data_IF_395990445532
#
_entry.id   IF_395990445532
#
_cell.length_a   1.000
_cell.length_b   1.000
_cell.length_c   1.000
_cell.angle_alpha   90.00
_cell.angle_beta   90.00
_cell.angle_gamma   90.00
#
_symmetry.space_group_name_H-M   'P 1'
#
loop_
_entity.id
_entity.type
_entity.pdbx_description
1 polymer ?
#
# COMPACT_ATOMS: atom_id res chain seq x y z
N UNK A 1 -12.01 0.58 -22.80
CA UNK A 1 -10.84 0.91 -21.67
C UNK A 1 -10.01 -0.91 -21.73
N UNK A 2 -9.14 -0.62 -21.97
CA UNK A 2 -8.22 -2.22 -21.84
C UNK A 2 -7.54 -2.17 -20.25
N UNK A 3 -7.41 -3.11 -20.05
CA UNK A 3 -6.63 -2.85 -18.76
C UNK A 3 -5.52 -4.24 -18.54
N UNK A 4 -5.75 -5.20 -19.69
CA UNK A 4 -4.63 -5.68 -20.24
C UNK A 4 -3.11 -5.49 -19.43
N UNK A 5 -2.53 -6.38 -18.96
CA UNK A 5 -1.11 -5.84 -19.08
C UNK A 5 -0.24 -6.29 -19.93
N UNK A 6 0.62 -4.68 -20.37
CA UNK A 6 1.82 -5.24 -21.53
C UNK A 6 2.27 -6.18 -21.38
N UNK A 7 3.39 -6.95 -22.06
CA UNK A 7 4.44 -7.70 -22.20
C UNK A 7 5.25 -7.61 -20.82
N UNK A 8 5.79 -5.89 -20.66
CA UNK A 8 6.90 -5.40 -19.74
C UNK A 8 6.06 -5.66 -18.26
N UNK A 9 4.64 -5.17 -18.03
CA UNK A 9 4.06 -5.42 -16.91
C UNK A 9 3.98 -6.87 -16.66
N UNK A 10 3.22 -7.73 -17.42
CA UNK A 10 3.63 -9.03 -17.21
C UNK A 10 4.62 -9.58 -16.63
N UNK A 11 5.91 -9.44 -16.88
CA UNK A 11 6.96 -9.75 -17.13
C UNK A 11 7.57 -9.45 -15.49
N UNK A 12 7.27 -7.83 -15.33
CA UNK A 12 7.80 -7.49 -13.99
C UNK A 12 7.00 -8.21 -12.69
N UNK A 13 5.48 -8.49 -12.90
CA UNK A 13 4.72 -8.97 -12.19
C UNK A 13 5.47 -10.48 -11.99
N UNK A 14 5.53 -11.26 -13.06
CA UNK A 14 6.01 -12.56 -13.04
C UNK A 14 7.03 -12.45 -12.18
N UNK A 15 8.13 -11.88 -12.35
CA UNK A 15 9.26 -11.86 -11.60
C UNK A 15 8.78 -11.77 -10.05
N UNK A 16 8.05 -10.83 -9.70
CA UNK A 16 7.82 -10.07 -8.46
C UNK A 16 7.02 -11.31 -7.89
N UNK A 17 6.10 -12.31 -8.34
CA UNK A 17 5.48 -13.59 -7.70
C UNK A 17 6.74 -14.46 -7.65
N UNK A 18 7.44 -14.39 -8.11
CA UNK A 18 8.52 -15.46 -7.60
C UNK A 18 9.71 -15.07 -6.38
N UNK A 19 9.92 -13.86 -6.69
CA UNK A 19 10.53 -13.14 -5.40
C UNK A 19 9.84 -13.65 -4.04
N UNK A 20 8.52 -12.43 -4.33
CA UNK A 20 8.02 -12.93 -3.39
C UNK A 20 7.34 -14.10 -2.68
N UNK A 21 7.38 -14.95 -3.30
CA UNK A 21 6.74 -16.68 -3.09
C UNK A 21 8.27 -16.79 -2.24
N UNK A 22 9.21 -16.71 -3.10
CA UNK A 22 10.21 -17.57 -2.53
C UNK A 22 11.31 -17.05 -1.19
N UNK A 23 11.04 -15.99 -1.01
CA UNK A 23 11.80 -14.91 -0.04
C UNK A 23 10.91 -14.28 0.97
N UNK A 24 9.31 -14.13 0.77
CA UNK A 24 8.37 -14.11 1.89
C UNK A 24 8.14 -15.54 2.55
N UNK A 25 8.63 -16.32 2.94
CA UNK A 25 8.07 -17.29 3.77
C UNK A 25 7.95 -17.41 4.72
N UNK A 26 6.85 -17.67 5.60
CA UNK A 26 6.39 -18.03 6.77
C UNK A 26 7.49 -17.97 8.02
N UNK A 27 8.31 -18.60 8.05
CA UNK A 27 9.60 -18.07 9.11
C UNK A 27 10.50 -16.89 9.06
N UNK A 28 10.87 -16.53 7.50
CA UNK A 28 11.26 -15.09 7.37
C UNK A 28 11.03 -14.05 7.65
N UNK A 29 9.32 -13.92 7.24
CA UNK A 29 8.16 -12.85 7.90
C UNK A 29 8.07 -13.12 9.40
N UNK A 30 8.09 -14.42 10.11
CA UNK A 30 7.93 -14.25 11.65
C UNK A 30 9.42 -13.34 12.29
N UNK A 31 10.67 -14.23 11.98
CA UNK A 31 11.85 -13.36 12.22
C UNK A 31 12.04 -11.82 11.41
N UNK A 32 11.70 -11.54 10.31
CA UNK A 32 10.96 -9.93 10.64
C UNK A 32 10.22 -9.32 11.72
N UNK A 33 9.29 -9.70 12.59
CA UNK A 33 8.64 -9.25 13.24
C UNK A 33 7.86 -8.36 12.84
N UNK A 34 7.94 -7.22 13.44
CA UNK A 34 7.70 -5.08 12.79
C UNK A 34 8.71 -4.59 12.54
N UNK A 35 10.02 -5.36 12.06
CA UNK A 35 10.88 -5.11 11.07
C UNK A 35 10.49 -5.27 9.41
N UNK A 36 11.53 -4.78 8.66
CA UNK A 36 11.39 -5.05 7.28
C UNK A 36 12.74 -6.33 6.83
N UNK A 37 12.70 -6.95 6.19
CA UNK A 37 13.14 -7.83 5.45
C UNK A 37 13.91 -7.62 4.74
N UNK A 38 15.21 -7.38 5.17
CA UNK A 38 16.52 -6.49 4.58
C UNK A 38 17.02 -7.66 2.85
N UNK A 39 17.06 -8.38 3.14
CA UNK A 39 17.26 -9.60 1.80
C UNK A 39 16.20 -9.67 0.71
N UNK A 40 15.01 -9.86 1.28
CA UNK A 40 13.84 -8.96 -0.13
C UNK A 40 13.84 -8.31 -0.58
N UNK A 41 14.49 -7.47 0.43
CA UNK A 41 14.20 -5.09 -0.34
C UNK A 41 15.40 -5.69 -1.22
N UNK A 42 17.16 -6.04 -0.93
CA UNK A 42 17.94 -6.13 -1.76
C UNK A 42 17.72 -7.10 -2.88
N UNK A 43 17.16 -8.37 -2.44
CA UNK A 43 16.84 -8.94 -4.03
C UNK A 43 15.61 -8.25 -4.87
N UNK A 44 14.88 -7.13 -4.60
CA UNK A 44 13.60 -6.25 -5.47
C UNK A 44 14.62 -5.36 -5.88
N UNK A 45 15.65 -4.88 -5.51
CA UNK A 45 16.49 -3.34 -5.69
C UNK A 45 17.74 -4.34 -6.87
N UNK A 46 17.97 -5.77 -6.83
CA UNK A 46 19.34 -6.07 -7.84
C UNK A 46 18.30 -6.52 -9.04
N UNK A 47 17.28 -7.15 -8.48
CA UNK A 47 16.52 -7.30 -10.25
C UNK A 47 15.50 -6.66 -10.57
N UNK A 48 16.04 -4.87 -10.04
CA UNK A 48 15.68 -4.10 -10.73
C UNK A 48 13.67 -3.90 -10.25
N UNK A 49 13.31 -4.11 -9.64
CA UNK A 49 11.38 -3.93 -9.45
C UNK A 49 11.75 -2.67 -9.15
N UNK A 50 12.38 -2.04 -8.22
CA UNK A 50 12.29 -0.78 -7.55
C UNK A 50 11.90 0.67 -8.72
N UNK A 51 12.62 -0.03 -9.44
CA UNK A 51 13.51 1.25 -10.69
C UNK A 51 12.49 0.92 -11.60
N UNK A 52 11.56 -0.03 -12.03
CA UNK A 52 10.97 -0.53 -13.11
C UNK A 52 9.82 0.02 -13.06
N UNK A 53 9.14 0.83 -12.02
CA UNK A 53 8.45 1.57 -11.45
C UNK A 53 7.76 2.37 -12.29
N UNK A 54 8.78 3.14 -12.80
CA UNK A 54 8.63 4.32 -13.61
C UNK A 54 8.39 3.89 -15.27
N UNK A 55 8.74 2.94 -15.33
CA UNK A 55 8.41 2.50 -16.90
C UNK A 55 7.27 1.38 -17.34
N UNK A 56 6.56 0.93 -16.25
CA UNK A 56 5.69 0.15 -16.09
C UNK A 56 4.20 0.80 -15.55
N UNK A 57 4.83 2.38 -15.13
CA UNK A 57 3.41 2.77 -14.43
C UNK A 57 2.54 2.58 -13.25
N UNK A 58 1.22 3.15 -13.13
CA UNK A 58 0.75 2.61 -11.86
C UNK A 58 -0.04 1.49 -12.47
N UNK A 59 -0.25 0.87 -13.38
CA UNK A 59 -1.23 -0.02 -13.50
C UNK A 59 0.18 -1.05 -13.18
N UNK A 60 1.14 -1.14 -13.67
CA UNK A 60 2.17 -2.38 -13.48
C UNK A 60 2.64 -2.04 -11.83
N UNK A 61 2.53 -0.94 -11.50
CA UNK A 61 2.74 -0.60 -9.71
C UNK A 61 1.94 -1.88 -9.25
N UNK A 62 0.35 -1.57 -9.49
CA UNK A 62 -0.68 -2.39 -9.00
C UNK A 62 -0.33 -3.48 -8.92
N UNK A 63 0.11 -4.56 -10.28
CA UNK A 63 0.27 -5.61 -10.33
C UNK A 63 1.67 -6.14 -9.16
N UNK A 64 2.08 -5.55 -9.30
CA UNK A 64 3.47 -5.71 -8.21
C UNK A 64 3.21 -5.78 -6.82
N UNK A 65 2.63 -5.02 -6.29
CA UNK A 65 1.74 -4.78 -5.12
C UNK A 65 0.54 -5.89 -4.91
N UNK A 66 -0.13 -6.24 -5.55
CA UNK A 66 -0.94 -7.44 -5.36
C UNK A 66 0.45 -8.63 -4.71
N UNK A 67 0.86 -9.19 -5.53
CA UNK A 67 2.46 -10.21 -5.55
C UNK A 67 2.76 -9.55 -4.00
N UNK A 68 2.89 -8.34 -3.59
CA UNK A 68 3.43 -8.25 -2.35
C UNK A 68 2.25 -8.32 -1.22
N UNK A 69 0.91 -8.01 -1.81
CA UNK A 69 0.10 -8.30 -0.77
C UNK A 69 -0.34 -9.98 -0.24
N UNK A 70 -0.17 -10.59 -1.56
CA UNK A 70 -0.26 -11.98 -1.93
C UNK A 70 0.26 -12.90 -0.74
N UNK A 71 1.64 -12.07 -0.51
CA UNK A 71 2.06 -12.82 0.14
C UNK A 71 2.56 -12.70 1.92
N UNK A 72 2.02 -11.00 1.58
CA UNK A 72 2.50 -9.83 3.00
C UNK A 72 3.77 -9.90 3.37
N UNK A 73 4.11 -9.54 2.03
CA UNK A 73 5.81 -9.36 2.24
C UNK A 73 6.24 -7.82 3.23
N UNK A 74 7.15 -8.61 3.98
CA UNK A 74 7.52 -7.02 5.37
C UNK A 74 8.67 -6.53 4.23
N UNK A 75 8.24 -5.12 3.25
CA UNK A 75 9.38 -4.23 2.99
C UNK A 75 8.80 -3.51 2.21
N UNK A 76 9.19 -1.70 2.65
CA UNK A 76 8.64 -0.34 2.43
C UNK A 76 8.56 -0.54 0.78
N UNK A 77 8.23 -1.35 0.08
CA UNK A 77 7.85 -1.25 -1.18
C UNK A 77 7.27 -0.62 -1.82
N UNK A 78 5.68 -0.68 -1.27
CA UNK A 78 4.64 0.45 -1.66
C UNK A 78 5.17 1.51 -1.15
N UNK A 79 5.34 2.37 -0.15
CA UNK A 79 5.57 3.10 0.70
C UNK A 79 6.94 4.27 -0.07
N UNK A 80 7.87 3.11 -0.37
CA UNK A 80 8.77 3.78 -1.34
C UNK A 80 8.40 3.66 -2.93
N UNK A 81 7.78 3.16 -3.27
CA UNK A 81 7.20 3.70 -4.83
C UNK A 81 6.32 4.86 -4.67
N UNK A 82 5.31 4.69 -3.87
CA UNK A 82 3.97 5.74 -3.84
C UNK A 82 4.33 7.12 -3.52
N UNK A 83 5.56 7.33 -1.86
CA UNK A 83 5.65 8.09 -1.61
C UNK A 83 7.18 8.94 -2.12
N UNK A 84 7.80 8.08 -2.82
CA UNK A 84 9.23 8.44 -3.13
C UNK A 84 9.14 8.76 -4.33
N UNK A 85 9.02 7.86 -5.26
CA UNK A 85 9.42 7.69 -6.69
C UNK A 85 8.60 8.42 -7.70
N UNK A 86 7.41 7.87 -7.75
CA UNK A 86 6.26 8.93 -8.29
C UNK A 86 6.44 10.23 -8.19
N UNK A 87 5.85 10.81 -6.89
CA UNK A 87 5.95 12.40 -6.60
C UNK A 87 7.05 12.86 -7.16
N UNK A 88 8.37 12.56 -6.79
CA UNK A 88 9.63 12.89 -7.08
C UNK A 88 8.90 13.41 -8.54
N UNK A 89 9.18 11.85 -9.41
CA UNK A 89 9.18 12.19 -10.99
C UNK A 89 8.27 12.66 -11.66
N UNK A 90 7.29 13.15 -11.09
CA UNK A 90 5.80 13.82 -11.43
C UNK A 90 5.72 15.16 -11.11
N UNK A 91 6.26 15.51 -10.09
CA UNK A 91 6.21 16.74 -9.43
C UNK A 91 7.98 17.54 -9.11
N UNK A 92 8.43 16.69 -8.92
CA UNK A 92 10.01 17.34 -8.11
C UNK A 92 10.55 18.03 -9.28
N UNK A 93 11.59 18.88 -8.67
CA UNK A 93 12.25 20.00 -9.58
C UNK A 93 13.50 19.50 -10.26
N UNK A 94 13.84 19.57 -11.55
CA UNK A 94 14.82 19.10 -11.92
C UNK A 94 16.22 18.52 -11.29
N UNK A 95 16.78 19.51 -9.69
CA UNK A 95 18.10 18.56 -9.32
C UNK A 95 17.08 17.77 -7.88
N UNK A 96 16.19 17.98 -7.29
CA UNK A 96 15.70 17.16 -6.65
C UNK A 96 15.96 15.53 -7.69
N UNK A 97 15.01 15.70 -8.39
CA UNK A 97 15.06 14.05 -9.17
C UNK A 97 16.30 13.71 -10.01
N UNK A 98 17.16 14.43 -10.41
CA UNK A 98 18.59 14.28 -10.15
C UNK A 98 19.50 13.22 -8.91
N UNK A 99 19.15 14.47 -7.85
CA UNK A 99 19.47 13.88 -6.59
C UNK A 99 19.31 12.67 -5.97
N UNK A 100 17.91 12.35 -6.01
CA UNK A 100 16.87 12.05 -5.14
C UNK A 100 16.72 9.97 -5.61
N UNK A 101 16.07 10.34 -7.26
CA UNK A 101 15.49 9.45 -7.71
C UNK A 101 16.48 7.80 -8.32
N UNK A 102 18.16 8.47 -8.01
CA UNK A 102 18.90 7.33 -8.21
C UNK A 102 18.83 6.63 -7.38
N UNK A 103 18.69 6.79 -5.83
CA UNK A 103 19.16 6.14 -4.42
C UNK A 103 17.76 5.48 -4.66
N UNK A 104 16.97 6.04 -4.91
CA UNK A 104 15.60 5.32 -4.33
C UNK A 104 15.45 4.59 -5.41
N UNK A 105 15.69 4.19 -6.34
CA UNK A 105 15.41 3.60 -7.58
C UNK A 105 16.37 1.89 -7.24
N UNK A 106 17.61 2.18 -6.66
CA UNK A 106 18.21 1.26 -6.42
C UNK A 106 18.49 0.80 -5.02
N UNK A 107 16.91 1.15 -3.84
CA UNK A 107 16.90 1.00 -2.95
C UNK A 107 17.56 1.40 -2.13
N UNK A 108 18.69 2.08 -1.85
CA UNK A 108 19.89 2.77 -1.21
C UNK A 108 19.04 3.81 -0.08
N UNK A 109 18.10 4.62 -0.76
CA UNK A 109 17.35 5.57 0.04
C UNK A 109 15.91 4.59 0.14
N UNK A 110 15.10 4.80 1.29
CA UNK A 110 13.85 4.16 1.60
C UNK A 110 12.91 5.57 1.72
N UNK A 111 11.35 5.79 0.94
CA UNK A 111 10.82 6.82 1.23
C UNK A 111 9.74 6.58 1.79
N UNK A 112 8.86 6.84 2.64
CA UNK A 112 7.33 6.87 3.30
C UNK A 112 6.64 8.35 3.31
N UNK A 113 5.73 7.70 3.97
CA UNK A 113 4.07 9.40 3.49
C UNK A 113 3.61 9.29 4.65
N UNK A 114 3.37 10.90 5.10
CA UNK A 114 2.49 10.62 6.43
C UNK A 114 0.85 11.22 5.93
N UNK A 115 0.52 10.65 4.95
CA UNK A 115 -0.83 10.56 4.07
C UNK A 115 -2.04 9.78 5.27
N UNK A 116 -2.97 9.85 4.45
CA UNK A 116 -3.49 11.55 4.36
C UNK A 116 -3.06 12.89 5.31
N UNK A 117 -3.75 14.03 4.75
CA UNK A 117 -3.42 15.40 5.40
C UNK A 117 -4.20 15.40 6.74
N UNK A 118 -3.57 15.04 7.88
CA UNK A 118 -4.64 15.55 9.26
C UNK A 118 -4.72 16.67 9.45
N UNK A 119 -4.32 17.86 9.08
CA UNK A 119 -3.97 18.89 9.67
C UNK A 119 -3.13 19.42 10.75
N UNK A 120 -2.19 18.35 10.92
CA UNK A 120 -1.59 18.07 12.24
C UNK A 120 -0.07 18.57 11.73
N UNK A 121 0.60 19.32 10.89
CA UNK A 121 1.53 19.62 10.68
C UNK A 121 1.74 20.82 9.99
N UNK A 122 2.38 21.93 10.32
CA UNK A 122 2.07 23.33 9.78
C UNK A 122 3.80 23.73 8.80
N UNK A 123 3.49 24.78 7.65
CA UNK A 123 4.56 24.87 7.61
C UNK A 123 4.67 26.53 8.08
N UNK A 124 6.33 27.10 8.16
CA UNK A 124 6.43 28.73 8.52
C UNK A 124 6.54 29.17 7.19
N UNK A 125 6.78 30.75 7.20
CA UNK A 125 7.19 31.16 5.66
C UNK A 125 8.87 31.08 5.60
N UNK A 126 9.39 30.53 6.39
CA UNK A 126 10.95 30.14 6.30
C UNK A 126 11.18 28.66 5.56
N UNK A 127 10.00 27.76 5.64
CA UNK A 127 9.83 26.33 5.18
C UNK A 127 10.21 25.24 6.26
N UNK A 128 9.91 25.78 7.78
CA UNK A 128 10.45 24.99 8.72
C UNK A 128 8.97 23.91 8.85
N UNK A 129 8.83 23.00 9.28
CA UNK A 129 8.24 22.44 9.96
C UNK A 129 7.50 22.03 11.02
N UNK A 130 6.66 22.11 11.03
CA UNK A 130 6.14 21.90 12.81
C UNK A 130 4.80 21.34 13.28
N UNK A 131 4.83 20.02 13.78
CA UNK A 131 3.70 19.56 13.99
C UNK A 131 3.96 17.73 14.24
N UNK A 132 3.05 17.20 14.53
CA UNK A 132 3.31 15.47 14.65
C UNK A 132 2.27 14.91 13.79
N UNK A 133 2.85 13.87 13.14
CA UNK A 133 2.12 12.84 12.37
C UNK A 133 2.37 11.19 12.94
N UNK A 134 0.94 11.14 13.73
CA UNK A 134 0.63 9.80 14.72
C UNK A 134 1.34 8.07 14.70
N UNK A 135 0.70 8.08 13.02
CA UNK A 135 1.13 6.97 12.53
C UNK A 135 1.58 7.03 10.97
N UNK A 136 3.01 6.97 11.01
CA UNK A 136 3.65 6.77 9.49
C UNK A 136 4.42 5.35 9.30
N UNK A 137 3.87 4.65 8.37
CA UNK A 137 4.12 3.36 7.65
C UNK A 137 5.53 3.45 7.49
N UNK A 138 6.25 2.27 7.86
CA UNK A 138 8.26 2.15 7.46
C UNK A 138 8.57 3.24 8.00
N UNK A 139 8.27 4.20 9.07
CA UNK A 139 9.09 5.22 9.43
C UNK A 139 10.21 4.56 9.58
N UNK A 140 10.48 3.63 9.85
CA UNK A 140 11.94 3.39 11.02
C UNK A 140 12.78 2.90 10.08
N UNK A 141 12.45 2.49 8.60
CA UNK A 141 13.11 2.06 7.69
C UNK A 141 13.43 3.27 6.06
N UNK A 142 12.72 4.01 7.00
CA UNK A 142 12.83 5.33 5.83
C UNK A 142 13.69 6.16 5.99
N UNK A 143 14.56 6.50 5.02
CA UNK A 143 15.58 7.97 5.04
C UNK A 143 14.61 9.14 4.59
N UNK A 144 13.82 9.39 4.26
CA UNK A 144 13.32 10.12 3.64
C UNK A 144 11.41 9.95 4.32
N UNK A 145 10.64 11.31 4.35
CA UNK A 145 9.29 10.86 4.30
C UNK A 145 8.37 12.19 3.51
N UNK A 146 7.61 11.78 2.59
CA UNK A 146 7.27 12.87 2.27
C UNK A 146 5.58 13.19 2.94
N UNK A 147 5.89 15.07 3.49
CA UNK A 147 4.39 15.31 4.44
C UNK A 147 3.72 16.37 4.09
N UNK A 148 2.73 16.20 4.02
CA UNK A 148 1.58 17.40 3.48
C UNK A 148 1.23 17.63 4.11
N UNK A 149 1.23 19.46 4.80
CA UNK A 149 0.89 20.31 5.58
C UNK A 149 -0.31 20.51 6.07
N UNK A 150 -1.09 21.25 6.00
CA UNK A 150 -2.57 21.81 6.68
C UNK A 150 -3.11 21.98 5.35
N UNK A 151 -2.20 22.96 4.10
CA UNK A 151 -2.36 23.78 3.17
C UNK A 151 -2.57 22.56 1.61
N UNK A 152 -2.02 21.19 2.71
CA UNK A 152 -1.76 20.34 1.58
C UNK A 152 -0.59 20.41 0.30
N UNK A 153 -0.07 21.57 0.91
CA UNK A 153 1.98 21.74 0.00
C UNK A 153 2.48 20.09 0.61
N UNK A 154 3.59 19.72 -0.13
CA UNK A 154 4.01 18.40 -0.05
C UNK A 154 5.56 19.03 0.22
N UNK A 155 5.99 18.68 0.95
CA UNK A 155 7.16 18.21 1.55
C UNK A 155 8.24 17.19 1.58
N UNK A 156 9.36 17.27 1.38
CA UNK A 156 10.15 16.21 1.71
C UNK A 156 11.19 17.00 2.80
N UNK A 157 11.08 15.70 3.57
CA UNK A 157 11.94 15.81 5.39
C UNK A 157 12.84 14.45 4.95
N UNK A 158 14.55 15.06 5.72
CA UNK A 158 15.29 13.47 5.87
C UNK A 158 15.12 13.26 7.27
N UNK A 159 14.72 11.93 7.75
CA UNK A 159 14.58 11.50 8.63
C UNK A 159 15.57 11.80 10.17
N UNK A 160 16.93 12.25 9.44
CA UNK A 160 18.33 11.90 10.17
C UNK A 160 18.20 13.76 10.15
N UNK A 161 17.37 14.65 9.71
CA UNK A 161 17.78 16.15 9.82
C UNK A 161 17.36 16.97 11.31
N UNK A 162 17.73 17.75 11.81
CA UNK A 162 17.58 18.72 12.88
C UNK A 162 16.58 18.98 13.04
N UNK A 163 15.35 18.93 13.78
CA UNK A 163 13.89 19.10 14.48
C UNK A 163 13.35 17.87 14.05
N UNK A 164 13.82 16.76 13.68
CA UNK A 164 12.95 15.73 13.30
C UNK A 164 13.40 14.86 14.24
N UNK A 165 12.55 13.92 14.85
CA UNK A 165 12.12 12.84 15.75
C UNK A 165 11.53 11.62 15.68
N UNK A 166 11.93 10.91 15.98
CA UNK A 166 11.04 9.33 15.57
C UNK A 166 11.02 8.75 16.59
N UNK A 167 9.77 7.99 16.91
CA UNK A 167 9.20 6.91 17.63
C UNK A 167 8.60 5.87 17.15
N UNK A 168 8.90 4.62 17.56
CA UNK A 168 8.46 3.32 17.57
C UNK A 168 6.64 3.63 17.55
N UNK A 169 5.87 3.17 16.76
CA UNK A 169 4.51 2.83 17.26
C UNK A 169 3.46 1.16 16.77
N UNK A 170 3.39 0.61 17.56
CA UNK A 170 2.70 -0.52 16.82
C UNK A 170 1.40 -0.52 16.31
N UNK A 171 1.18 -1.04 15.10
CA UNK A 171 -0.30 -1.18 14.24
C UNK A 171 -0.71 -2.42 14.16
N UNK A 172 -1.69 -2.47 13.54
CA UNK A 172 -2.23 -3.91 13.11
C UNK A 172 -1.93 -5.07 12.13
N UNK A 173 -0.96 -4.20 11.52
CA UNK A 173 -0.20 -4.96 10.44
C UNK A 173 1.05 -4.78 11.09
N UNK A 174 1.87 -5.84 11.52
CA UNK A 174 3.51 -5.69 12.00
C UNK A 174 4.35 -4.83 10.77
N UNK A 175 3.91 -3.64 10.40
CA UNK A 175 4.68 -2.90 10.21
C UNK A 175 6.05 -2.25 10.95
N UNK A 176 6.78 -1.91 9.77
CA UNK A 176 8.02 -0.98 10.74
C UNK A 176 7.40 1.02 11.02
N UNK A 177 6.26 1.04 11.80
CA UNK A 177 5.32 2.06 11.70
C UNK A 177 6.71 2.59 12.56
N UNK A 178 6.13 4.24 12.90
CA UNK A 178 6.46 5.40 13.66
C UNK A 178 5.76 6.41 13.96
N UNK A 179 6.12 7.03 14.91
CA UNK A 179 5.40 8.80 15.02
C UNK A 179 6.35 9.52 14.36
N UNK A 180 6.38 10.55 13.73
CA UNK A 180 7.09 11.42 13.17
C UNK A 180 6.83 12.76 13.81
N UNK A 181 7.19 13.17 14.54
CA UNK A 181 7.63 14.63 15.29
C UNK A 181 8.86 15.80 14.56
N UNK A 182 7.72 17.23 14.13
CA UNK A 182 8.97 17.63 13.83
C UNK A 182 8.38 19.22 14.27
N UNK A 183 10.16 19.95 14.57
CA UNK A 183 10.40 20.94 15.23
C UNK A 183 10.79 22.43 14.87
N UNK A 184 10.41 22.74 14.05
CA UNK A 184 10.93 23.60 12.58
C UNK A 184 11.99 22.62 12.35
N UNK A 185 11.39 21.11 11.63
CA UNK A 185 12.12 20.87 10.98
C UNK A 185 12.81 21.61 9.32
N UNK A 186 13.70 21.58 9.07
CA UNK A 186 14.00 22.10 7.33
C UNK A 186 13.40 20.95 6.49
N UNK A 187 12.33 21.17 5.45
CA UNK A 187 12.09 20.56 4.71
C UNK A 187 12.20 21.02 3.20
N UNK A 188 11.93 20.45 2.11
CA UNK A 188 12.27 20.79 0.48
C UNK A 188 10.73 20.78 0.11
N UNK A 189 9.80 21.65 -0.42
CA UNK A 189 8.71 21.64 -0.80
C UNK A 189 8.92 20.76 -2.61
N UNK A 190 8.15 19.81 -2.86
CA UNK A 190 7.44 19.23 -3.62
C UNK A 190 6.65 19.69 -4.34
N UNK A 191 6.83 19.69 -5.70
CA UNK A 191 5.82 20.39 -6.66
C UNK A 191 5.17 21.89 -6.10
N UNK A 192 4.42 22.58 -7.09
CA UNK A 192 4.24 23.95 -7.01
C UNK A 192 2.96 24.34 -6.38
N UNK A 193 1.96 23.34 -6.55
CA UNK A 193 0.81 23.81 -6.08
C UNK A 193 0.13 22.41 -5.35
N UNK A 194 -1.33 22.17 -4.96
CA UNK A 194 -1.76 21.51 -4.33
C UNK A 194 -2.32 20.03 -5.05
N UNK A 195 -2.41 20.24 -6.56
CA UNK A 195 -2.14 19.17 -7.79
C UNK A 195 -1.25 18.28 -7.13
N UNK A 196 0.03 18.42 -6.75
CA UNK A 196 0.87 17.35 -6.26
C UNK A 196 0.36 16.33 -5.24
N UNK A 197 -0.12 16.88 -3.99
CA UNK A 197 -0.70 16.06 -3.53
C UNK A 197 -2.22 15.43 -3.65
N UNK A 198 -2.81 15.49 -4.72
CA UNK A 198 -3.74 15.43 -4.90
C UNK A 198 -4.04 13.98 -5.60
N UNK A 199 -2.59 14.46 -6.78
CA UNK A 199 -1.83 13.20 -7.78
C UNK A 199 -1.82 12.44 -6.76
N UNK A 200 -0.26 12.67 -6.15
CA UNK A 200 0.56 11.77 -4.84
C UNK A 200 -1.04 10.45 -3.83
N UNK A 201 -2.08 11.27 -3.27
CA UNK A 201 -2.90 10.73 -2.94
C UNK A 201 -4.01 9.39 -3.95
N UNK A 202 -4.28 10.10 -4.83
CA UNK A 202 -4.96 9.09 -5.66
C UNK A 202 -3.99 8.15 -6.19
N UNK A 203 -2.70 8.37 -6.44
CA UNK A 203 -2.11 7.37 -6.59
C UNK A 203 -1.51 6.61 -5.66
N UNK A 204 -1.55 7.12 -4.17
CA UNK A 204 -1.46 5.68 -3.17
C UNK A 204 -2.97 4.89 -2.85
N UNK A 205 -3.98 5.85 -2.79
CA UNK A 205 -5.75 5.24 -3.10
C UNK A 205 -5.34 4.23 -4.34
N UNK A 206 -5.16 4.03 -4.96
CA UNK A 206 -5.15 3.57 -6.29
C UNK A 206 -3.92 2.17 -5.87
N UNK A 207 -3.16 2.36 -5.62
CA UNK A 207 -1.64 1.16 -5.33
C UNK A 207 -2.05 0.62 -4.20
N UNK A 208 -2.36 0.93 -2.88
CA UNK A 208 -2.99 0.08 -1.76
C UNK A 208 -3.88 -0.47 -1.81
N UNK A 209 -5.14 -0.12 -2.72
CA UNK A 209 -5.61 -0.91 -3.03
C UNK A 209 -5.76 -1.97 -4.05
N UNK A 210 -4.76 -2.03 -4.77
CA UNK A 210 -3.76 -3.18 -5.46
C UNK A 210 -3.38 -4.43 -4.58
N UNK A 211 -2.20 -3.45 -3.32
CA UNK A 211 -2.04 -4.17 -2.27
C UNK A 211 -2.94 -5.14 -1.36
N UNK A 212 -4.29 -4.49 -1.33
CA UNK A 212 -5.54 -5.15 -0.28
C UNK A 212 -5.91 -6.50 -1.32
N UNK A 213 -6.16 -5.66 -2.81
CA UNK A 213 -6.64 -6.96 -3.71
C UNK A 213 -5.28 -8.57 -3.64
N UNK A 214 -4.42 -8.31 -3.07
CA UNK A 214 -3.25 -9.22 -3.11
C UNK A 214 -3.41 -9.46 -1.78
N UNK A 215 -3.56 -8.94 -0.66
CA UNK A 215 -3.88 -9.68 0.93
C UNK A 215 -5.10 -10.22 0.72
N UNK A 216 -6.27 -9.81 0.10
CA UNK A 216 -7.88 -10.75 0.07
C UNK A 216 -7.24 -12.26 -1.13
N UNK A 217 -6.82 -11.82 -1.81
CA UNK A 217 -6.11 -13.16 -2.89
C UNK A 217 -5.19 -14.01 -2.31
N UNK A 218 -4.21 -13.86 -1.08
CA UNK A 218 -3.53 -14.41 -0.57
C UNK A 218 -4.59 -15.54 0.64
N UNK A 219 -5.36 -14.29 1.75
CA UNK A 219 -6.14 -14.90 2.18
C UNK A 219 -7.01 -15.85 1.93
N UNK A 220 -7.45 -15.49 0.78
CA UNK A 220 -8.91 -16.31 -0.12
C UNK A 220 -7.96 -17.80 0.00
N UNK A 221 -7.03 -17.81 -1.12
CA UNK A 221 -6.39 -19.06 -1.67
C UNK A 221 -5.95 -20.05 -0.08
N UNK A 222 -5.65 -19.32 0.94
CA UNK A 222 -5.08 -20.04 1.87
C UNK A 222 -6.62 -20.30 2.37
N UNK A 223 -7.73 -19.78 2.92
CA UNK A 223 -9.21 -20.55 2.84
C UNK A 223 -9.80 -21.51 2.03
N UNK A 224 -9.58 -21.71 0.86
CA UNK A 224 -9.52 -22.63 -0.35
C UNK A 224 -8.63 -23.88 -0.34
N UNK A 225 -7.82 -23.78 0.61
CA UNK A 225 -6.88 -24.84 0.56
C UNK A 225 -7.25 -26.00 1.17
N UNK A 226 -7.32 -24.58 2.59
CA UNK A 226 -7.54 -25.54 4.01
C UNK A 226 -8.62 -26.03 4.02
N UNK A 227 -10.03 -25.41 3.46
CA UNK A 227 -11.46 -26.11 3.54
C UNK A 227 -11.47 -27.09 2.40
N UNK A 228 -11.00 -27.33 1.36
CA UNK A 228 -10.69 -28.57 0.29
C UNK A 228 -9.63 -29.71 0.85
N UNK A 229 -9.05 -29.38 1.85
CA UNK A 229 -8.65 -30.88 2.43
C UNK A 229 -8.76 -31.18 4.08
N UNK A 230 -9.47 -30.13 4.80
CA UNK A 230 -10.20 -30.55 5.88
C UNK A 230 -11.63 -30.71 5.74
N UNK A 231 -11.84 -32.15 6.75
CA UNK A 231 -12.47 -32.91 6.78
C UNK A 231 -13.51 -32.66 7.87
N UNK A 232 -14.85 -32.37 8.14
CA UNK A 232 -15.86 -32.99 8.97
C UNK A 232 -17.26 -33.26 8.39
N UNK A 233 -17.89 -33.63 9.25
CA UNK A 233 -19.28 -34.57 8.99
C UNK A 233 -18.99 -35.64 7.63
N UNK A 234 -18.16 -35.91 7.27
CA UNK A 234 -17.73 -37.35 6.43
C UNK A 234 -17.10 -36.69 5.04
N UNK A 235 -16.98 -35.41 5.22
CA UNK A 235 -16.46 -35.00 3.95
C UNK A 235 -15.81 -33.44 3.66
N UNK A 236 -15.09 -33.23 2.88
CA UNK A 236 -13.92 -31.50 2.82
C UNK A 236 -15.27 -30.43 3.40
N UNK A 237 -14.91 -29.45 4.10
CA UNK A 237 -15.62 -28.65 4.27
C UNK A 237 -16.09 -27.75 3.35
N UNK A 238 -15.40 -27.21 1.99
CA UNK A 238 -15.14 -26.76 0.74
C UNK A 238 -16.54 -27.35 0.03
N UNK A 239 -17.00 -28.81 0.47
CA UNK A 239 -18.01 -28.91 0.06
C UNK A 239 -19.51 -28.65 0.49
N UNK A 240 -19.55 -28.20 2.11
CA UNK A 240 -20.68 -27.40 2.41
C UNK A 240 -21.05 -25.72 1.63
N UNK A 241 -22.32 -25.96 1.31
CA UNK A 241 -22.78 -24.98 1.07
C UNK A 241 -22.22 -23.70 1.40
N UNK A 242 -22.54 -23.55 2.48
CA UNK A 242 -22.01 -21.91 3.85
C UNK A 242 -20.85 -21.50 3.29
N UNK A 243 -19.94 -22.89 3.13
CA UNK A 243 -18.19 -22.68 2.93
C UNK A 243 -18.30 -22.27 1.43
N UNK A 244 -18.99 -22.13 0.55
CA UNK A 244 -19.10 -22.29 -1.26
C UNK A 244 -19.57 -20.75 -1.41
N UNK A 245 -20.53 -20.80 -0.49
CA UNK A 245 -21.20 -19.73 -0.28
C UNK A 245 -20.33 -17.71 -0.06
N UNK A 246 -19.53 -18.03 0.93
CA UNK A 246 -18.85 -17.10 1.74
C UNK A 246 -17.60 -17.27 1.01
N UNK A 247 -16.96 -18.41 0.30
CA UNK A 247 -15.80 -18.20 -0.70
C UNK A 247 -16.21 -17.72 -2.22
N UNK A 248 -17.07 -18.00 -2.39
CA UNK A 248 -17.57 -17.05 -4.05
C UNK A 248 -17.65 -15.84 -3.64
N UNK A 249 -18.38 -14.83 -2.36
CA UNK A 249 -18.22 -13.62 -2.09
C UNK A 249 -17.33 -12.97 -2.04
N UNK A 250 -16.43 -13.77 -1.01
CA UNK A 250 -15.07 -13.06 -0.90
C UNK A 250 -14.21 -13.00 -2.19
N UNK A 251 -14.66 -14.17 -3.05
CA UNK A 251 -14.15 -13.95 -4.55
C UNK A 251 -14.33 -12.44 -5.53
N UNK A 252 -15.52 -12.36 -5.65
CA UNK A 252 -16.51 -11.36 -5.92
C UNK A 252 -15.95 -10.07 -4.95
N UNK A 253 -15.97 -9.99 -3.65
CA UNK A 253 -15.56 -8.70 -3.43
C UNK A 253 -13.74 -8.78 -3.75
N UNK A 254 -13.15 -9.39 -4.19
CA UNK A 254 -11.30 -9.17 -4.38
C UNK A 254 -11.74 -8.83 -5.55
N UNK A 255 -12.14 -9.42 -6.72
CA UNK A 255 -12.28 -8.96 -8.32
C UNK A 255 -12.97 -7.53 -7.98
N UNK A 256 -14.01 -7.23 -7.62
CA UNK A 256 -14.36 -5.77 -7.02
C UNK A 256 -13.22 -4.85 -7.28
N UNK A 257 -12.55 -5.06 -5.81
CA UNK A 257 -11.15 -4.43 -5.62
C UNK A 257 -10.33 -4.45 -6.82
N UNK A 258 -9.86 -5.40 -7.40
CA UNK A 258 -8.75 -5.81 -8.37
C UNK A 258 -8.94 -4.90 -9.60
N UNK A 259 -10.46 -4.92 -10.02
CA UNK A 259 -11.23 -4.02 -11.33
C UNK A 259 -10.83 -3.14 -11.48
N UNK A 260 -11.55 -1.82 -10.45
CA UNK A 260 -11.44 -0.80 -9.62
C UNK A 260 -10.12 -0.01 -9.32
N UNK A 261 -9.10 -0.75 -8.67
CA UNK A 261 -7.62 -0.70 -8.68
C UNK A 261 -7.42 -0.41 -10.49
N UNK A 262 -6.99 -1.45 -10.99
CA UNK A 262 -6.87 -1.27 -12.48
C UNK A 262 -7.22 -0.31 -13.34
N UNK A 263 -8.95 0.20 -13.13
CA UNK A 263 -9.37 0.78 -14.33
C UNK A 263 -8.76 2.33 -12.86
N UNK A 264 -8.46 2.63 -11.96
CA UNK A 264 -7.72 4.16 -11.58
C UNK A 264 -6.46 4.02 -11.89
N UNK A 265 -5.29 3.05 -11.92
CA UNK A 265 -4.45 3.18 -12.01
C UNK A 265 -4.25 3.22 -13.92
N UNK A 266 -4.50 2.47 -14.74
CA UNK A 266 -5.36 3.08 -16.15
C UNK A 266 -5.06 4.12 -16.65
N UNK A 267 -6.28 4.74 -15.94
CA UNK A 267 -6.59 6.20 -16.12
C UNK A 267 -5.34 7.13 -16.02
N UNK A 268 -4.89 6.65 -14.82
CA UNK A 268 -3.58 7.81 -14.80
C UNK A 268 -2.42 7.39 -15.10
N UNK A 269 -2.21 6.52 -15.81
CA UNK A 269 -1.34 6.58 -16.78
C UNK A 269 -1.39 6.76 -18.18
N UNK A 270 -2.73 6.78 -18.15
CA UNK A 270 -3.45 7.15 -20.17
C UNK A 270 -3.59 9.21 -19.63
N UNK A 271 -2.94 9.68 -18.78
CA UNK A 271 -3.24 11.29 -18.21
C UNK A 271 -4.70 11.31 -18.27
N UNK A 272 -5.66 10.59 -17.85
CA UNK A 272 -7.06 11.14 -17.41
C UNK A 272 -7.63 11.32 -16.13
N UNK A 273 -7.95 12.17 -15.59
CA UNK A 273 -9.18 12.10 -14.71
C UNK A 273 -9.25 10.68 -13.98
N UNK A 274 -8.05 10.37 -12.61
CA UNK A 274 -8.65 9.12 -12.28
C UNK A 274 -8.73 9.36 -10.56
N UNK A 275 -9.32 10.95 -10.40
CA UNK A 275 -9.75 10.85 -8.85
C UNK A 275 -11.07 10.20 -8.32
N UNK A 276 -11.83 10.10 -8.92
CA UNK A 276 -13.15 9.46 -8.43
C UNK A 276 -13.05 8.17 -8.54
N UNK A 277 -12.00 7.23 -9.44
CA UNK A 277 -11.91 5.92 -9.35
C UNK A 277 -11.01 5.38 -8.69
N UNK A 278 -9.70 6.23 -8.20
CA UNK A 278 -8.86 6.09 -6.75
C UNK A 278 -9.94 5.81 -5.99
N UNK A 279 -10.72 6.60 -5.84
CA UNK A 279 -11.74 6.87 -4.24
C UNK A 279 -12.59 5.38 -4.05
N UNK A 280 -12.93 5.41 -5.62
CA UNK A 280 -14.15 4.12 -5.51
C UNK A 280 -13.19 2.74 -5.20
N UNK A 281 -11.86 2.79 -5.96
CA UNK A 281 -11.11 1.31 -5.62
C UNK A 281 -11.04 1.53 -4.10
N UNK A 282 -10.42 2.65 -3.41
CA UNK A 282 -9.77 2.68 -2.24
C UNK A 282 -11.06 2.47 -1.24
N UNK A 283 -12.27 2.91 -1.67
CA UNK A 283 -13.97 2.46 -1.34
C UNK A 283 -13.54 0.90 -0.86
N UNK A 284 -13.43 0.12 -2.13
CA UNK A 284 -13.94 -1.81 -2.26
C UNK A 284 -12.91 -1.86 -1.39
N UNK A 285 -11.67 -1.45 -1.60
CA UNK A 285 -10.48 -1.99 -0.82
C UNK A 285 -10.86 -1.70 1.03
N UNK A 286 -11.78 -0.96 1.34
CA UNK A 286 -11.37 -0.72 2.43
C UNK A 286 -13.11 -1.62 2.97
N UNK A 287 -14.29 -1.25 2.12
CA UNK A 287 -15.32 -2.49 2.81
C UNK A 287 -14.83 -4.03 2.26
N UNK A 288 -15.01 -4.16 1.47
CA UNK A 288 -14.61 -5.72 0.76
C UNK A 288 -13.54 -6.00 1.37
N UNK A 289 -12.14 -5.28 1.47
CA UNK A 289 -11.13 -5.88 2.35
C UNK A 289 -11.27 -6.20 3.16
N UNK A 290 -11.92 -5.43 4.34
CA UNK A 290 -12.31 -6.05 5.30
C UNK A 290 -13.26 -7.60 5.79
N UNK A 291 -13.99 -7.66 4.71
CA UNK A 291 -14.92 -8.52 4.63
C UNK A 291 -14.16 -9.88 4.15
N UNK A 292 -13.04 -9.91 3.12
CA UNK A 292 -12.64 -10.91 2.64
C UNK A 292 -11.69 -11.63 3.76
N UNK A 293 -10.72 -10.64 4.38
CA UNK A 293 -9.98 -11.05 5.21
C UNK A 293 -10.58 -12.07 6.02
N UNK A 294 -12.31 -11.34 6.95
CA UNK A 294 -12.91 -11.93 7.94
C UNK A 294 -13.31 -13.35 7.43
N UNK A 295 -13.33 -13.15 6.08
CA UNK A 295 -14.16 -14.79 5.52
C UNK A 295 -12.92 -16.00 5.74
N UNK A 296 -11.65 -15.22 4.75
CA UNK A 296 -10.47 -16.02 5.10
C UNK A 296 -10.11 -16.68 6.79
N UNK A 297 -10.53 -15.66 7.77
CA UNK A 297 -10.13 -16.04 9.05
C UNK A 297 -11.03 -17.02 9.84
N UNK A 298 -12.55 -16.89 9.68
CA UNK A 298 -13.67 -17.57 9.79
C UNK A 298 -13.50 -18.66 9.41
N UNK A 299 -13.32 -19.33 7.93
CA UNK A 299 -13.14 -20.42 7.26
C UNK A 299 -12.18 -21.10 8.40
N UNK A 300 -11.26 -20.62 8.15
CA UNK A 300 -10.13 -21.49 9.18
C UNK A 300 -10.51 -22.29 10.88
N UNK A 301 -11.44 -21.30 11.14
CA UNK A 301 -12.10 -21.65 12.53
C UNK A 301 -11.31 -21.29 13.25
N UNK A 302 -11.05 -22.02 14.51
CA UNK A 302 -9.96 -21.81 15.88
C UNK A 302 -8.50 -21.58 14.92
N UNK A 303 -8.40 -22.49 13.94
CA UNK A 303 -7.10 -22.40 13.97
C UNK A 303 -6.78 -20.99 13.41
N UNK A 304 -7.92 -20.17 12.65
CA UNK A 304 -7.58 -18.72 12.26
C UNK A 304 -7.64 -17.59 12.99
N UNK A 305 -7.53 -18.02 14.00
CA UNK A 305 -7.15 -17.32 15.72
C UNK A 305 -5.67 -17.12 16.19
N UNK A 306 -4.89 -18.45 15.58
CA UNK A 306 -3.73 -18.79 16.14
C UNK A 306 -2.63 -17.45 15.30
N UNK A 307 -1.47 -17.41 16.19
CA UNK A 307 -1.14 -16.41 15.83
C UNK A 307 0.06 -16.69 14.74
N UNK A 308 0.27 -18.06 15.29
CA UNK A 308 1.87 -18.72 14.19
C UNK A 308 1.13 -19.45 13.00
N UNK A 309 -0.15 -19.29 12.57
CA UNK A 309 -0.65 -19.93 11.46
C UNK A 309 -0.76 -18.55 10.69
N UNK A 310 -0.35 -19.26 8.82
CA UNK A 310 -0.16 -17.80 8.15
C UNK A 310 -1.27 -17.24 7.87
N UNK A 311 -2.54 -17.34 7.97
CA UNK A 311 -3.51 -16.52 7.61
C UNK A 311 -3.83 -15.42 8.75
N UNK A 312 -3.28 -15.62 10.01
CA UNK A 312 -4.03 -14.37 11.15
C UNK A 312 -2.81 -13.15 10.48
N UNK A 313 -1.59 -13.13 9.59
CA UNK A 313 -0.95 -12.22 9.03
C UNK A 313 -1.83 -11.57 7.99
N UNK A 314 -2.53 -11.66 7.05
CA UNK A 314 -3.15 -11.32 6.02
C UNK A 314 -4.67 -10.75 6.78
N UNK A 315 -5.28 -10.99 7.68
CA UNK A 315 -5.65 -10.66 8.35
C UNK A 315 -5.73 -9.08 9.46
N UNK A 316 -4.42 -9.26 9.69
CA UNK A 316 -3.87 -7.97 10.11
C UNK A 316 -3.74 -6.76 9.41
N UNK A 317 -3.20 -7.49 7.84
CA UNK A 317 -2.81 -6.44 6.79
C UNK A 317 -4.06 -5.88 6.04
N UNK A 318 -5.00 -6.58 6.08
CA UNK A 318 -6.34 -6.69 5.85
C UNK A 318 -7.23 -5.04 6.49
N UNK A 319 -6.95 -5.71 7.93
CA UNK A 319 -7.37 -4.60 8.47
C UNK A 319 -6.89 -3.35 9.20
N UNK A 320 -5.46 -3.67 8.76
CA UNK A 320 -4.43 -2.10 8.38
C UNK A 320 -4.95 -1.05 7.01
N UNK A 321 -5.03 -1.90 6.45
CA UNK A 321 -5.32 -1.19 5.08
C UNK A 321 -6.64 -0.68 4.85
N UNK A 322 -7.64 -1.39 5.48
CA UNK A 322 -8.86 -1.13 5.32
C UNK A 322 -9.17 0.62 6.15
N UNK A 323 -8.43 0.84 6.85
CA UNK A 323 -8.03 2.10 7.38
C UNK A 323 -7.39 3.20 7.18
N UNK A 324 -5.98 2.41 6.60
CA UNK A 324 -4.79 3.21 6.10
C UNK A 324 -4.61 4.86 5.59
N UNK A 325 -5.98 4.70 4.48
CA UNK A 325 -6.10 5.85 3.79
C UNK A 325 -7.30 6.61 3.57
N UNK A 326 -8.08 6.49 4.88
CA UNK A 326 -9.19 6.50 5.06
C UNK A 326 -10.48 5.28 5.08
N UNK A 327 -11.34 5.54 5.63
CA UNK A 327 -12.50 4.19 6.28
C UNK A 327 -13.52 4.49 5.21
N UNK A 328 -14.18 2.98 4.71
CA UNK A 328 -15.12 3.23 4.25
C UNK A 328 -15.52 4.34 4.31
N UNK A 329 -16.89 4.54 4.93
CA UNK A 329 -17.76 5.80 5.23
C UNK A 329 -16.94 7.62 5.14
N UNK A 330 -15.79 7.77 5.38
CA UNK A 330 -14.85 8.83 5.11
C UNK A 330 -14.79 8.96 3.36
N UNK A 331 -14.21 7.83 2.72
CA UNK A 331 -13.86 7.34 1.56
C UNK A 331 -15.32 7.93 0.77
N UNK A 332 -16.58 7.46 1.21
CA UNK A 332 -18.24 7.36 0.62
C UNK A 332 -18.33 8.80 0.63
N UNK A 333 -18.41 9.76 1.53
CA UNK A 333 -18.27 10.93 1.81
C UNK A 333 -17.06 11.94 0.68
N UNK A 334 -16.05 11.33 0.83
CA UNK A 334 -15.42 12.24 -0.43
C UNK A 334 -16.25 11.84 -1.45
N UNK A 335 -15.85 10.98 -1.91
CA UNK A 335 -16.40 10.44 -3.49
C UNK A 335 -17.80 11.54 -4.05
N UNK A 336 -18.46 11.35 -2.39
CA UNK A 336 -20.25 11.91 -2.85
C UNK A 336 -20.02 13.46 -3.33
N UNK A 337 -18.99 14.18 -2.42
CA UNK A 337 -18.81 15.62 -2.61
C UNK A 337 -17.68 15.45 -3.53
N UNK A 338 -16.75 15.04 -4.62
CA UNK A 338 -16.46 15.00 -5.63
C UNK A 338 -17.43 14.95 -7.00
N UNK A 339 -18.47 14.25 -6.59
CA UNK A 339 -19.16 14.34 -7.87
C UNK A 339 -20.36 15.14 -7.76
N UNK A 340 -20.70 15.75 -6.65
CA UNK A 340 -21.68 16.96 -6.58
C UNK A 340 -20.98 17.87 -7.19
N UNK A 341 -19.53 18.51 -7.50
CA UNK A 341 -19.20 19.18 -7.99
C UNK A 341 -18.78 19.62 -9.28
N UNK A 342 -19.23 18.81 -10.04
CA UNK A 342 -19.12 17.63 -11.46
C UNK A 342 -20.41 17.78 -12.13
N UNK A 343 -21.78 18.15 -11.32
CA UNK A 343 -22.83 17.73 -11.69
C UNK A 343 -23.36 19.81 -11.60
#
# INVERSE_FOLDING_TARGET
MDFHPTEEQAAAAGLAASIFRDLATHERLAAAGTGSDSELWKALASCGLIAAVQDVGLLGLVLLLEEQGRTTAQVPYAATCVYGILPLAAHGSAEQRARLLPSLRTGEAVATGAFPVRRAVTASPDGGLTGTAAVVPWLRDATHVLVPDEDRVLWLIRTDAPGVATAPVETTAPWSAGRLTLTGAEAERVGTGPEAYEDTLAAARTAFAGLQAGVCAGSLARAVAYTSAREQFGRPLSTHQAVMLRAADAHMDTEAIRVTAYEAAWRTDQGLDAREHALTAAWWASEAGKRVVHTGQHLHGGTGADLEHPVHRHFLWGRQLDAYLGCGSELLAELGAVLAQKG
#
